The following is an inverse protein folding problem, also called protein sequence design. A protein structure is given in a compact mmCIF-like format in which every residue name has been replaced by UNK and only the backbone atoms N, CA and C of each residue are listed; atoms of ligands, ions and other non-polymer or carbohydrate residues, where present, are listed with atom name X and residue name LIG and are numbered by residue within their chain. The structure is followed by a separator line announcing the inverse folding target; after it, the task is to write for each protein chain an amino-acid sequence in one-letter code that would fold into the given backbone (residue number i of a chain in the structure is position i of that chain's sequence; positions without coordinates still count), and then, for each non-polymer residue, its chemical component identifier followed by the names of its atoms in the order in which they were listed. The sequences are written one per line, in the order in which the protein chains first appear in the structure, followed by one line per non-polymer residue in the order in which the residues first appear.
data_IF_602041078158
#
_entry.id   IF_602041078158
#
_cell.length_a   1.000
_cell.length_b   1.000
_cell.length_c   1.000
_cell.angle_alpha   90.00
_cell.angle_beta   90.00
_cell.angle_gamma   90.00
#
_symmetry.space_group_name_H-M   'P 1'
#
loop_
_entity.id
_entity.type
_entity.pdbx_description
1 polymer ?
#
# COMPACT_ATOMS: atom_id res chain seq x y z
N UNK A 1 -12.54 -10.35 -0.85
CA UNK A 1 -12.39 -8.90 -0.42
C UNK A 1 -11.73 -7.99 -0.98
N UNK A 2 -12.45 -6.66 -0.66
CA UNK A 2 -11.83 -5.11 -0.88
C UNK A 2 -10.77 -4.94 -0.02
N UNK A 3 -9.90 -4.84 -0.85
CA UNK A 3 -8.32 -4.39 -0.53
C UNK A 3 -8.42 -2.65 0.27
N UNK A 4 -8.69 -2.06 0.79
CA UNK A 4 -8.82 -0.60 1.09
C UNK A 4 -7.96 -0.18 1.61
N UNK A 5 -7.60 0.96 1.20
CA UNK A 5 -6.33 1.68 2.15
C UNK A 5 -6.87 2.48 3.47
N UNK A 6 -7.07 2.39 4.40
CA UNK A 6 -8.54 3.03 5.78
C UNK A 6 -7.26 4.47 6.22
N UNK A 7 -7.16 5.46 6.34
CA UNK A 7 -6.54 6.02 7.66
C UNK A 7 -7.93 6.37 8.55
N UNK A 8 -7.51 6.17 9.99
CA UNK A 8 -8.78 5.78 10.70
C UNK A 8 -7.84 6.94 11.81
N UNK A 9 -8.54 7.55 12.06
CA UNK A 9 -8.44 8.97 13.63
C UNK A 9 -9.88 7.83 14.53
N UNK A 10 -8.77 7.30 15.90
CA UNK A 10 -9.09 6.26 17.16
C UNK A 10 -9.43 7.21 18.18
N UNK A 11 -11.30 7.15 18.17
CA UNK A 11 -11.74 7.55 19.29
C UNK A 11 -10.76 7.22 20.93
N UNK A 12 -11.68 7.71 22.19
CA UNK A 12 -10.23 7.38 23.26
C UNK A 12 -10.62 5.99 23.83
N UNK A 13 -11.33 4.86 23.34
CA UNK A 13 -11.58 3.80 24.06
C UNK A 13 -10.76 2.92 22.89
N UNK A 14 -10.85 3.31 21.64
CA UNK A 14 -9.43 2.32 20.68
C UNK A 14 -8.41 2.83 20.55
N UNK A 15 -7.91 4.12 21.25
CA UNK A 15 -6.86 4.81 21.46
C UNK A 15 -6.34 3.95 22.75
N UNK A 16 -6.91 3.66 24.00
CA UNK A 16 -6.86 2.95 25.24
C UNK A 16 -6.76 1.69 25.31
N UNK A 17 -7.59 0.72 24.26
CA UNK A 17 -7.27 -0.94 23.69
C UNK A 17 -6.06 -0.80 22.53
N UNK A 18 -5.61 0.07 21.70
CA UNK A 18 -4.30 0.21 20.80
C UNK A 18 -3.18 0.19 21.44
N UNK A 19 -3.15 0.83 22.77
CA UNK A 19 -2.28 1.06 23.64
C UNK A 19 -1.94 0.68 24.68
N UNK A 20 -2.84 -0.35 25.19
CA UNK A 20 -2.91 -1.54 25.90
C UNK A 20 -2.04 -3.10 25.26
N UNK A 21 -2.41 -3.27 23.82
CA UNK A 21 -1.88 -4.10 23.19
C UNK A 21 -0.47 -3.62 22.40
N UNK A 22 -0.26 -2.20 22.23
CA UNK A 22 0.91 -2.42 21.58
C UNK A 22 2.19 -1.19 22.13
N UNK A 23 2.22 -1.09 23.48
CA UNK A 23 2.68 -0.80 24.63
C UNK A 23 1.87 0.60 24.82
N UNK A 24 1.85 0.43 26.10
CA UNK A 24 1.37 1.98 26.80
C UNK A 24 1.85 3.22 26.98
N UNK A 25 3.56 3.37 26.34
CA UNK A 25 4.07 4.47 26.58
C UNK A 25 3.97 4.85 24.79
N UNK A 26 3.57 4.44 24.47
CA UNK A 26 3.42 5.01 22.36
C UNK A 26 2.50 5.55 22.54
N UNK A 27 2.35 7.02 21.72
CA UNK A 27 1.59 8.08 20.93
C UNK A 27 1.05 7.42 19.90
N UNK A 28 -0.27 6.58 19.92
CA UNK A 28 -1.46 6.44 18.97
C UNK A 28 -2.44 6.98 19.15
N UNK A 29 -2.76 7.84 18.27
CA UNK A 29 -3.80 8.48 18.30
C UNK A 29 -4.80 8.28 16.77
N UNK A 30 -4.28 7.58 15.82
CA UNK A 30 -4.29 7.11 13.93
C UNK A 30 -3.92 6.00 14.12
N UNK A 31 -5.18 4.62 13.42
CA UNK A 31 -4.49 3.53 12.73
C UNK A 31 -4.61 3.58 11.08
N UNK A 32 -3.88 2.90 10.68
CA UNK A 32 -3.76 2.73 9.28
C UNK A 32 -4.27 1.23 8.97
N UNK A 33 -5.79 1.29 8.27
CA UNK A 33 -6.08 -0.11 7.89
C UNK A 33 -5.66 -0.62 6.50
N UNK A 34 -4.63 -1.75 6.24
CA UNK A 34 -3.93 -1.90 5.00
C UNK A 34 -5.08 -3.06 4.33
N UNK A 35 -5.96 -3.06 3.83
CA UNK A 35 -7.25 -4.52 3.75
C UNK A 35 -6.72 -5.46 4.31
N UNK A 36 -6.56 -6.68 3.37
CA UNK A 36 -6.08 -8.00 4.04
C UNK A 36 -4.38 -8.34 4.91
N UNK A 37 -3.86 -7.22 4.29
CA UNK A 37 -2.50 -7.07 5.13
C UNK A 37 -1.94 -6.65 6.48
N UNK A 38 -3.09 -5.83 6.86
CA UNK A 38 -3.11 -5.61 8.47
C UNK A 38 -3.52 -4.76 8.95
N UNK A 39 -2.95 -4.06 10.34
CA UNK A 39 -3.28 -2.62 10.69
C UNK A 39 -2.00 -1.91 11.18
N UNK A 40 -1.61 -0.69 11.13
CA UNK A 40 -0.77 -0.33 11.62
C UNK A 40 -1.16 0.97 12.63
N UNK A 41 -0.71 1.04 14.00
CA UNK A 41 -1.44 2.04 15.27
C UNK A 41 -0.19 3.06 15.46
N UNK A 42 -0.02 4.77 15.11
CA UNK A 42 0.65 5.36 15.63
C UNK A 42 0.10 7.05 15.78
N UNK A 43 0.90 8.40 15.66
CA UNK A 43 0.45 9.33 15.67
C UNK A 43 0.15 9.67 14.21
N UNK A 44 -0.75 10.69 13.90
CA UNK A 44 -1.17 11.14 12.90
C UNK A 44 -0.06 11.35 11.75
N UNK A 45 0.33 12.34 11.83
CA UNK A 45 2.06 12.25 10.93
C UNK A 45 2.68 10.75 10.62
N UNK A 46 2.34 10.18 11.69
CA UNK A 46 2.99 8.56 10.81
C UNK A 46 1.96 7.84 10.07
N UNK A 47 0.85 8.13 10.55
CA UNK A 47 -0.34 7.42 9.70
C UNK A 47 -0.24 7.79 8.35
N UNK A 48 -0.52 9.44 8.64
CA UNK A 48 -0.50 9.97 6.74
C UNK A 48 0.33 9.85 5.95
N UNK A 49 1.63 9.81 7.06
CA UNK A 49 2.81 9.75 6.25
C UNK A 49 2.88 8.38 5.08
N UNK A 50 2.17 7.10 5.87
CA UNK A 50 2.44 5.68 5.07
C UNK A 50 1.30 5.57 4.20
N UNK A 51 0.25 6.36 4.77
CA UNK A 51 -0.90 6.77 3.72
C UNK A 51 -0.88 7.32 2.49
N UNK A 52 -0.13 8.67 2.25
CA UNK A 52 0.02 9.07 1.36
C UNK A 52 1.12 8.41 0.30
N UNK A 53 1.94 7.88 0.65
CA UNK A 53 3.15 6.98 0.15
C UNK A 53 2.37 5.86 -0.73
N UNK A 54 1.34 4.79 0.16
CA UNK A 54 1.56 3.65 -0.16
C UNK A 54 -0.08 3.73 -1.03
N UNK A 55 -1.17 4.75 -0.94
CA UNK A 55 -1.83 4.97 -1.68
C UNK A 55 -1.37 5.02 -3.51
N UNK A 56 -0.47 5.56 -3.91
CA UNK A 56 0.20 6.43 -4.93
C UNK A 56 1.22 4.55 -5.36
N UNK A 57 1.90 4.44 -4.38
CA UNK A 57 3.14 3.19 -4.78
C UNK A 57 2.15 2.13 -5.05
N UNK A 58 0.98 1.45 -4.39
CA UNK A 58 0.41 0.25 -4.37
C UNK A 58 -1.31 0.59 -4.86
N UNK A 59 -1.12 1.29 -5.71
CA UNK A 59 -2.44 1.73 -5.93
C UNK A 59 -3.21 1.01 -6.54
N UNK A 60 -2.54 -0.43 -7.32
CA UNK A 60 -3.55 -1.58 -8.20
C UNK A 60 -3.47 -2.65 -7.04
N UNK A 61 -3.21 -2.38 -5.64
CA UNK A 61 -3.31 -3.38 -4.52
C UNK A 61 -4.84 -3.13 -4.04
N UNK A 62 -4.90 -1.70 -4.00
CA UNK A 62 -6.02 -0.89 -3.33
C UNK A 62 -7.68 -0.94 -4.21
N UNK A 63 -8.20 -1.44 -3.28
CA UNK A 63 -9.71 -1.02 -4.37
C UNK A 63 -10.36 0.21 -3.91
N UNK A 64 -10.48 0.51 -2.67
CA UNK A 64 -10.57 2.55 -2.51
C UNK A 64 -9.11 3.13 -1.20
N UNK A 65 -9.35 4.25 -1.37
CA UNK A 65 -8.51 4.89 -0.13
C UNK A 65 -9.50 5.46 0.62
N UNK A 66 -9.62 6.21 1.38
CA UNK A 66 -9.82 7.37 2.67
C UNK A 66 -10.33 7.46 3.84
N UNK A 67 -10.48 8.32 4.06
CA UNK A 67 -9.64 9.03 6.02
C UNK A 67 -11.36 8.70 6.24
N UNK A 68 -11.06 8.28 7.70
CA UNK A 68 -12.77 7.95 8.88
C UNK A 68 -12.37 7.71 10.05
N UNK A 69 -13.16 8.57 11.38
CA UNK A 69 -13.17 8.20 12.46
C UNK A 69 -14.37 7.30 12.76
N UNK A 70 -15.45 6.62 12.08
CA UNK A 70 -16.22 5.76 12.06
C UNK A 70 -15.83 4.40 11.12
N UNK A 71 -14.54 4.27 11.80
CA UNK A 71 -14.11 2.38 11.53
C UNK A 71 -14.32 1.55 12.43
N UNK A 72 -14.77 0.55 12.24
CA UNK A 72 -14.79 -0.46 13.70
C UNK A 72 -13.55 -1.56 13.45
N UNK A 73 -12.75 -1.24 14.09
CA UNK A 73 -11.33 -2.09 14.14
C UNK A 73 -11.40 -3.43 14.94
N UNK A 74 -11.12 -4.67 14.11
CA UNK A 74 -11.06 -5.88 14.70
C UNK A 74 -10.38 -6.57 15.44
N UNK A 75 -9.11 -5.94 15.08
CA UNK A 75 -7.64 -6.71 16.07
C UNK A 75 -6.98 -5.16 16.22
N UNK A 76 -6.45 -5.09 17.76
CA UNK A 76 -5.33 -3.57 18.44
C UNK A 76 -4.49 -4.14 17.97
N UNK A 77 -3.78 -5.54 17.73
CA UNK A 77 -2.86 -5.39 17.52
C UNK A 77 -1.71 -5.12 16.44
N UNK A 78 -0.88 -4.19 15.97
CA UNK A 78 0.08 -3.96 14.89
C UNK A 78 0.25 -5.34 14.39
N UNK A 79 -0.05 -5.52 12.97
CA UNK A 79 0.46 -6.79 12.08
C UNK A 79 1.83 -6.33 12.02
N UNK A 80 2.96 -7.58 11.69
CA UNK A 80 4.14 -7.32 11.59
C UNK A 80 4.86 -6.44 10.06
N UNK A 81 5.20 -6.92 9.16
CA UNK A 81 6.03 -6.34 8.16
C UNK A 81 5.37 -6.10 7.16
N UNK A 82 3.73 -5.44 7.03
CA UNK A 82 2.91 -4.86 6.12
C UNK A 82 3.75 -4.25 5.07
N UNK A 83 4.66 -3.63 5.23
CA UNK A 83 5.44 -3.24 4.30
C UNK A 83 5.99 -4.49 3.34
N UNK A 84 6.79 -5.18 3.73
CA UNK A 84 7.36 -5.85 2.94
C UNK A 84 6.10 -7.38 2.69
N UNK A 85 5.04 -7.40 2.74
CA UNK A 85 3.92 -7.96 2.09
C UNK A 85 3.13 -7.29 1.24
N UNK A 86 3.20 -5.80 1.15
CA UNK A 86 2.85 -4.87 -0.13
C UNK A 86 4.07 -5.11 -1.25
N UNK A 87 5.20 -4.84 -0.75
CA UNK A 87 5.89 -5.45 -1.52
C UNK A 87 6.05 -6.38 -2.58
N UNK A 88 6.15 -7.38 -1.66
CA UNK A 88 5.48 -8.95 -2.61
C UNK A 88 4.32 -8.96 -3.46
N UNK A 89 3.57 -8.81 -2.85
CA UNK A 89 2.19 -8.41 -3.80
C UNK A 89 2.44 -8.25 -5.10
N UNK A 90 2.56 -6.44 -4.97
CA UNK A 90 2.78 -5.35 -5.98
C UNK A 90 4.01 -5.94 -7.02
N UNK A 91 4.99 -7.02 -6.78
CA UNK A 91 6.01 -7.27 -7.37
C UNK A 91 5.63 -8.66 -8.15
N UNK A 92 4.93 -8.95 -7.46
CA UNK A 92 3.70 -10.79 -7.59
C UNK A 92 2.86 -10.12 -9.30
N UNK A 93 2.17 -8.83 -8.86
CA UNK A 93 1.44 -8.38 -9.76
C UNK A 93 1.70 -7.44 -10.88
N UNK A 94 3.24 -7.08 -10.87
CA UNK A 94 3.72 -6.33 -11.72
C UNK A 94 3.78 -7.73 -13.32
N UNK A 95 3.12 -7.07 -14.11
CA UNK A 95 3.21 -8.10 -15.10
C UNK A 95 4.89 -8.52 -15.08
N UNK A 96 5.36 -9.72 -15.48
CA UNK A 96 6.82 -10.19 -15.78
C UNK A 96 6.69 -9.72 -17.13
N UNK A 97 7.25 -8.64 -17.23
CA UNK A 97 7.41 -7.82 -19.19
C UNK A 97 8.19 -8.73 -19.71
N UNK A 98 7.76 -9.41 -20.62
CA UNK A 98 8.27 -10.35 -21.39
C UNK A 98 9.02 -9.42 -21.95
N UNK A 99 10.51 -8.84 -21.72
CA UNK A 99 11.32 -7.47 -21.91
C UNK A 99 12.02 -8.06 -23.65
N UNK A 100 11.36 -9.01 -24.44
CA UNK A 100 11.69 -9.60 -25.51
C UNK A 100 10.83 -8.68 -26.44
N UNK A 101 9.71 -9.17 -26.62
CA UNK A 101 9.08 -8.53 -27.49
C UNK A 101 8.65 -7.06 -28.52
N UNK A 102 9.57 -6.17 -26.97
CA UNK A 102 8.78 -4.53 -27.52
C UNK A 102 10.43 -4.09 -28.05
N UNK A 103 11.35 -4.65 -27.84
CA UNK A 103 13.18 -4.34 -28.23
C UNK A 103 12.80 -4.79 -29.84
N UNK A 104 12.57 -5.93 -29.96
CA UNK A 104 13.35 -6.57 -31.72
C UNK A 104 11.93 -6.11 -31.92
N UNK A 105 10.52 -5.29 -31.84
CA UNK A 105 9.75 -4.91 -32.69
C UNK A 105 10.61 -3.52 -33.46
N UNK A 106 10.91 -3.06 -32.42
CA UNK A 106 11.56 -1.15 -33.09
C UNK A 106 12.41 -1.55 -33.57
N UNK A 107 13.40 -2.28 -33.27
CA UNK A 107 14.87 -2.20 -33.66
C UNK A 107 14.75 -2.46 -35.36
N UNK A 108 13.95 -3.91 -35.77
CA UNK A 108 13.74 -3.90 -37.04
C UNK A 108 13.47 -2.96 -37.98
N UNK A 109 12.19 -2.28 -37.71
CA UNK A 109 11.37 -1.24 -38.42
C UNK A 109 12.56 -0.23 -38.37
N UNK A 110 13.12 0.57 -37.31
CA UNK A 110 14.64 1.26 -37.94
C UNK A 110 15.72 0.99 -38.75
N UNK A 111 15.64 -0.67 -38.63
CA UNK A 111 17.03 -0.72 -39.32
C UNK A 111 16.42 -1.38 -40.90
N UNK A 112 15.81 -1.61 -41.25
CA UNK A 112 15.12 -1.97 -42.98
C UNK A 112 15.23 -0.21 -43.32
N UNK A 113 14.47 0.52 -43.04
CA UNK A 113 14.01 1.60 -43.09
C UNK A 113 15.66 2.57 -43.50
N UNK A 114 16.39 2.44 -43.05
CA UNK A 114 18.02 2.80 -43.27
C UNK A 114 18.54 2.22 -44.32
N UNK A 115 18.17 0.92 -44.60
CA UNK A 115 18.91 0.22 -45.06
C UNK A 115 18.49 0.07 -47.01
N UNK A 116 17.46 0.28 -46.70
CA UNK A 116 16.76 0.21 -48.25
C UNK A 116 15.74 1.60 -48.41
N UNK A 117 16.08 2.34 -48.41
CA UNK A 117 15.53 3.97 -48.27
C UNK A 117 15.24 4.52 -49.71
N UNK A 118 13.52 3.80 -50.11
CA UNK A 118 12.92 4.04 -51.30
C UNK A 118 11.57 3.79 -50.61
#
# INVERSE_FOLDING_TARGET
MKNDLILVVLDAEQIAKAKDENGKRKQITHALVVGNYGVMFGTEKQCIKYYSVWKDIFKDLFGKCYETDQYHISAYTCSGNVVMDLIEESDRRKPKIDFIKETVTREKKGFWEKLFGR
#
